data_IF_805028587887
#
_entry.id   IF_805028587887
#
_cell.length_a   1.000
_cell.length_b   1.000
_cell.length_c   1.000
_cell.angle_alpha   90.00
_cell.angle_beta   90.00
_cell.angle_gamma   90.00
#
_symmetry.space_group_name_H-M   'P 1'
#
loop_
_entity.id
_entity.type
_entity.pdbx_description
1 polymer ?
#
# COMPACT_ATOMS: atom_id res chain seq x y z
N UNK A 1 29.67 -12.94 9.72
CA UNK A 1 29.73 -13.81 8.35
C UNK A 1 28.99 -13.11 7.52
N UNK A 2 29.43 -12.60 6.43
CA UNK A 2 30.66 -13.17 5.28
C UNK A 2 29.99 -14.02 4.94
N UNK A 3 29.78 -14.11 3.55
CA UNK A 3 29.23 -14.76 2.52
C UNK A 3 28.89 -13.72 1.00
N UNK A 4 29.88 -14.08 0.32
CA UNK A 4 29.68 -13.71 -1.06
C UNK A 4 29.08 -15.20 -1.52
N UNK A 5 28.15 -15.18 -2.38
CA UNK A 5 28.28 -16.28 -3.24
C UNK A 5 27.12 -16.34 -4.32
N UNK A 6 27.05 -16.35 -5.32
CA UNK A 6 26.31 -16.16 -6.41
C UNK A 6 25.98 -17.50 -6.73
N UNK A 7 24.18 -17.65 -7.33
CA UNK A 7 24.05 -18.09 -8.00
C UNK A 7 22.57 -17.75 -8.82
N UNK A 8 22.78 -18.50 -10.39
CA UNK A 8 21.93 -17.58 -11.54
C UNK A 8 20.45 -17.92 -11.03
N UNK A 9 19.68 -17.47 -11.28
CA UNK A 9 18.59 -18.07 -12.10
C UNK A 9 16.95 -18.59 -11.34
N UNK A 10 16.10 -17.69 -12.01
CA UNK A 10 14.87 -18.33 -11.62
C UNK A 10 13.39 -18.47 -10.73
N UNK A 11 12.83 -17.32 -10.56
CA UNK A 11 11.63 -17.33 -10.49
C UNK A 11 11.09 -18.15 -9.09
N UNK A 12 10.15 -17.28 -8.20
CA UNK A 12 9.19 -17.67 -7.85
C UNK A 12 8.97 -18.23 -6.33
N UNK A 13 8.77 -17.61 -5.05
CA UNK A 13 7.83 -18.35 -4.42
C UNK A 13 8.06 -18.57 -2.50
N UNK A 14 7.58 -17.75 -1.78
CA UNK A 14 7.67 -18.47 -0.43
C UNK A 14 8.61 -17.65 0.51
N UNK A 15 8.25 -17.13 1.73
CA UNK A 15 8.57 -17.02 2.64
C UNK A 15 9.25 -17.87 3.57
N UNK A 16 10.75 -17.87 3.70
CA UNK A 16 11.69 -18.21 4.71
C UNK A 16 11.93 -17.72 5.91
N UNK A 17 10.88 -17.96 7.10
CA UNK A 17 11.09 -17.57 8.51
C UNK A 17 12.41 -18.52 8.84
N UNK A 18 13.92 -18.09 9.36
CA UNK A 18 14.27 -18.77 9.53
C UNK A 18 14.86 -18.41 10.78
N UNK A 19 14.40 -19.23 12.16
CA UNK A 19 14.84 -18.67 13.63
C UNK A 19 16.21 -18.75 14.02
N UNK A 20 16.97 -17.51 13.96
CA UNK A 20 18.41 -17.77 14.63
C UNK A 20 18.34 -16.96 15.89
N UNK A 21 19.32 -17.98 16.77
CA UNK A 21 19.43 -17.30 18.42
C UNK A 21 19.75 -15.50 18.46
N UNK A 22 19.41 -14.72 19.45
CA UNK A 22 19.57 -13.59 19.89
C UNK A 22 20.00 -12.35 18.99
N UNK A 23 19.26 -12.16 17.62
CA UNK A 23 19.56 -11.27 17.29
C UNK A 23 18.98 -9.65 17.69
N UNK A 24 19.80 -8.85 17.97
CA UNK A 24 19.61 -7.99 18.58
C UNK A 24 19.23 -6.96 17.05
N UNK A 25 18.08 -7.06 16.72
CA UNK A 25 17.60 -6.30 15.75
C UNK A 25 17.93 -4.60 15.62
N UNK A 26 18.92 -4.62 14.96
CA UNK A 26 19.21 -3.09 14.57
C UNK A 26 17.96 -2.08 13.92
N UNK A 27 17.45 -1.32 14.98
CA UNK A 27 16.40 -0.39 14.26
C UNK A 27 16.91 0.47 12.89
N UNK A 28 15.65 0.31 11.66
CA UNK A 28 16.06 1.08 10.99
C UNK A 28 14.70 1.25 10.31
N UNK A 29 14.54 3.14 9.77
CA UNK A 29 13.92 3.17 9.33
C UNK A 29 13.86 3.46 7.68
N UNK A 30 12.53 2.95 7.23
CA UNK A 30 12.11 3.28 5.59
C UNK A 30 10.94 4.14 5.60
N UNK A 31 11.81 5.11 5.03
CA UNK A 31 10.86 6.24 4.51
C UNK A 31 10.78 6.54 2.86
N UNK A 32 9.17 6.52 2.59
CA UNK A 32 8.53 6.85 1.30
C UNK A 32 8.12 8.30 1.15
N UNK A 33 8.94 9.06 1.10
CA UNK A 33 8.10 10.86 0.92
C UNK A 33 7.63 10.86 -0.64
N UNK A 34 6.05 11.31 -0.92
CA UNK A 34 5.62 11.01 -1.78
C UNK A 34 5.06 12.93 -2.16
N UNK A 35 5.79 13.40 -3.58
CA UNK A 35 4.63 14.76 -3.57
C UNK A 35 4.10 14.42 -5.09
N UNK A 36 2.88 15.35 -4.98
CA UNK A 36 2.17 15.29 -6.02
C UNK A 36 1.33 13.71 -6.23
N UNK A 37 1.21 12.89 -5.83
CA UNK A 37 1.56 11.46 -5.58
C UNK A 37 2.77 11.10 -5.99
N UNK A 38 2.91 9.89 -7.22
CA UNK A 38 3.67 9.52 -7.56
C UNK A 38 4.73 10.13 -8.45
N UNK A 39 4.66 11.08 -8.99
CA UNK A 39 5.30 12.18 -9.61
C UNK A 39 6.89 12.36 -9.37
N UNK A 40 7.09 12.02 -8.11
CA UNK A 40 8.48 12.45 -7.08
C UNK A 40 8.16 12.19 -5.84
N UNK A 41 9.34 10.64 -6.00
CA UNK A 41 9.27 9.90 -4.81
C UNK A 41 10.53 9.86 -4.59
N UNK A 42 10.92 10.03 -2.93
CA UNK A 42 12.12 10.11 -2.19
C UNK A 42 12.12 9.44 -1.16
N UNK A 43 13.18 7.97 -1.17
CA UNK A 43 13.03 7.12 -0.48
C UNK A 43 14.51 7.38 0.16
N UNK A 44 14.35 7.07 1.67
CA UNK A 44 15.10 7.60 3.04
C UNK A 44 15.15 6.59 3.73
N UNK A 45 16.39 5.47 3.80
CA UNK A 45 16.60 4.12 4.83
C UNK A 45 17.83 4.96 5.87
N UNK A 46 17.12 4.86 6.74
CA UNK A 46 18.05 4.99 8.20
C UNK A 46 18.52 4.04 8.90
N UNK A 47 19.81 3.79 9.00
CA UNK A 47 20.49 2.61 10.14
C UNK A 47 20.29 3.38 11.07
N UNK A 48 20.26 2.98 12.29
CA UNK A 48 20.08 3.34 13.89
C UNK A 48 20.87 2.19 14.65
N UNK A 49 22.00 3.07 15.22
CA UNK A 49 22.60 2.26 16.53
C UNK A 49 22.27 2.77 17.80
N UNK A 50 22.12 2.52 18.90
CA UNK A 50 21.58 2.79 20.31
C UNK A 50 20.39 4.43 20.05
N UNK A 51 19.71 4.34 19.14
CA UNK A 51 18.97 5.32 18.61
C UNK A 51 19.43 6.74 17.86
N UNK A 52 20.87 6.08 17.89
CA UNK A 52 22.06 7.48 17.33
C UNK A 52 21.94 7.02 15.26
N UNK A 53 21.64 7.52 14.30
CA UNK A 53 21.89 7.42 13.12
C UNK A 53 23.17 7.22 12.95
N UNK A 54 23.68 6.52 11.88
CA UNK A 54 24.80 5.92 12.22
C UNK A 54 24.89 5.92 10.25
N UNK A 55 24.18 5.16 9.32
CA UNK A 55 24.39 5.54 7.88
C UNK A 55 23.17 5.55 7.03
N UNK A 56 22.88 6.78 6.47
CA UNK A 56 21.58 6.92 5.80
C UNK A 56 21.79 6.62 3.99
N UNK A 57 20.75 5.75 2.92
CA UNK A 57 20.63 5.70 2.07
C UNK A 57 19.72 7.35 1.96
N UNK A 58 19.94 7.82 0.75
CA UNK A 58 18.85 9.28 -0.20
C UNK A 58 18.58 8.32 -1.26
N UNK A 59 17.89 8.53 -2.11
CA UNK A 59 17.46 8.34 -3.69
C UNK A 59 17.76 9.44 -3.81
N UNK A 60 17.94 10.38 -3.57
CA UNK A 60 18.22 11.91 -4.42
C UNK A 60 19.84 11.45 -4.88
N UNK A 61 20.36 11.45 -3.75
CA UNK A 61 21.82 10.92 -3.89
C UNK A 61 22.64 9.68 -4.56
N UNK A 62 21.47 8.57 -4.23
CA UNK A 62 22.02 7.07 -4.75
C UNK A 62 22.44 6.47 -4.56
N UNK A 63 23.38 6.92 -2.99
CA UNK A 63 23.95 6.53 -2.22
C UNK A 63 23.81 6.42 -1.00
N UNK A 64 25.01 5.46 -0.63
CA UNK A 64 24.92 5.44 1.38
C UNK A 64 25.79 6.43 1.79
N UNK A 65 25.52 7.28 2.91
CA UNK A 65 26.28 8.39 3.61
C UNK A 65 26.35 7.90 5.04
N UNK A 66 27.73 7.93 5.40
CA UNK A 66 27.84 7.61 6.88
C UNK A 66 27.41 8.67 7.74
N UNK A 67 27.01 8.88 8.71
CA UNK A 67 26.75 9.88 9.76
C UNK A 67 27.62 10.23 10.65
N UNK A 68 28.43 8.88 11.38
CA UNK A 68 29.00 8.40 12.25
C UNK A 68 30.56 8.19 11.76
N UNK A 69 31.76 7.81 12.65
CA UNK A 69 32.90 7.86 11.79
C UNK A 69 32.76 5.85 11.39
N UNK A 70 32.07 5.22 12.08
CA UNK A 70 31.80 4.09 12.06
C UNK A 70 30.83 3.57 10.63
N UNK A 71 30.06 4.51 10.97
CA UNK A 71 29.07 4.69 9.40
C UNK A 71 29.89 5.05 8.62
N UNK A 72 30.69 5.89 8.24
CA UNK A 72 31.35 6.12 7.17
C UNK A 72 32.25 4.37 6.37
N UNK A 73 32.87 4.45 7.10
CA UNK A 73 33.56 2.60 6.92
C UNK A 73 32.17 1.87 6.18
N UNK A 74 31.13 1.89 7.01
CA UNK A 74 29.84 0.88 6.56
C UNK A 74 29.62 1.25 5.43
N UNK A 75 29.16 2.83 4.89
CA UNK A 75 28.66 3.20 3.86
C UNK A 75 29.69 2.98 2.78
N UNK A 76 31.03 3.16 2.73
CA UNK A 76 32.06 2.78 1.37
C UNK A 76 31.65 1.53 1.45
N UNK A 77 31.65 0.60 2.57
CA UNK A 77 31.71 -1.04 1.74
C UNK A 77 30.40 -1.36 1.31
N UNK A 78 29.13 -0.56 1.86
CA UNK A 78 27.86 -0.59 1.07
C UNK A 78 27.65 -0.28 -0.56
N UNK A 79 28.26 0.99 -0.60
CA UNK A 79 28.78 1.52 -2.02
C UNK A 79 29.53 1.05 -2.73
N UNK A 80 30.67 -0.02 -2.30
CA UNK A 80 31.27 -0.63 -3.08
C UNK A 80 30.63 -2.10 -4.04
N UNK A 81 29.50 -2.54 -3.13
CA UNK A 81 28.53 -3.30 -3.68
C UNK A 81 27.50 -2.70 -4.37
N UNK A 82 27.63 -3.48 -5.66
CA UNK A 82 26.96 -2.28 -6.66
C UNK A 82 25.63 -2.90 -6.85
N UNK A 83 25.15 -4.23 -6.95
CA UNK A 83 24.07 -4.66 -6.55
C UNK A 83 23.35 -4.85 -5.73
N UNK A 84 23.92 -4.82 -4.79
CA UNK A 84 23.36 -4.07 -2.81
C UNK A 84 22.53 -2.70 -3.98
N UNK A 85 23.37 -1.84 -4.25
CA UNK A 85 23.20 0.04 -4.35
C UNK A 85 22.23 -0.20 -5.29
N UNK A 86 22.05 -1.08 -6.74
CA UNK A 86 21.11 -1.01 -7.97
C UNK A 86 20.03 -1.54 -7.43
N UNK A 87 19.84 -2.74 -6.33
CA UNK A 87 19.01 -3.11 -5.37
C UNK A 87 18.07 -1.66 -4.73
N UNK A 88 18.79 -0.79 -3.98
CA UNK A 88 18.57 0.19 -2.77
C UNK A 88 17.45 1.06 -3.91
N UNK A 89 18.13 1.48 -5.30
CA UNK A 89 18.02 2.50 -5.73
C UNK A 89 16.36 2.10 -6.35
N UNK A 90 16.29 0.34 -7.22
CA UNK A 90 15.15 0.18 -7.63
C UNK A 90 13.62 0.49 -6.36
N UNK A 91 14.61 0.03 -5.18
CA UNK A 91 13.36 0.17 -3.90
C UNK A 91 12.13 1.58 -4.31
N UNK A 92 12.83 2.62 -4.84
CA UNK A 92 12.00 3.54 -5.23
C UNK A 92 10.42 3.20 -5.77
N UNK A 93 11.13 2.70 -7.05
CA UNK A 93 10.11 1.83 -7.68
C UNK A 93 9.13 0.34 -6.96
N UNK A 94 9.91 -0.61 -6.89
CA UNK A 94 9.27 -1.66 -6.32
C UNK A 94 8.82 -1.94 -5.06
N UNK A 95 8.76 -0.79 -3.91
CA UNK A 95 8.77 -0.89 -2.96
C UNK A 95 7.40 0.62 -3.02
N UNK A 96 8.23 1.69 -2.88
CA UNK A 96 7.48 2.84 -2.76
C UNK A 96 6.45 3.33 -3.62
N UNK A 97 6.46 3.35 -4.71
CA UNK A 97 5.69 3.28 -6.14
C UNK A 97 4.95 2.24 -6.15
N UNK A 98 4.97 1.33 -6.01
CA UNK A 98 4.63 -0.18 -5.96
C UNK A 98 3.09 -0.07 -4.62
N UNK A 99 3.79 0.14 -3.42
CA UNK A 99 2.34 0.32 -2.52
C UNK A 99 1.71 1.74 -2.32
N UNK A 100 2.60 3.08 -2.97
CA UNK A 100 1.86 3.83 -3.08
C UNK A 100 0.10 3.63 -3.74
N UNK A 101 0.38 2.51 -4.75
CA UNK A 101 -0.62 2.35 -5.83
C UNK A 101 -1.82 1.09 -4.96
N UNK A 102 -1.58 0.85 -3.46
CA UNK A 102 -2.39 -0.07 -2.60
C UNK A 102 -3.00 0.87 -2.17
N UNK A 103 -4.62 0.35 -2.14
CA UNK A 103 -5.59 1.18 -1.52
C UNK A 103 -5.23 1.25 0.12
N UNK A 104 -5.77 2.22 0.97
CA UNK A 104 -6.09 2.52 1.95
C UNK A 104 -6.62 1.31 2.77
N UNK A 105 -6.14 0.60 3.71
CA UNK A 105 -6.83 -0.76 4.50
C UNK A 105 -7.98 -0.16 5.15
N UNK A 106 -7.83 0.72 5.48
CA UNK A 106 -8.76 1.83 6.50
C UNK A 106 -9.66 2.68 5.62
N UNK A 107 -11.22 2.43 5.41
CA UNK A 107 -12.23 3.04 5.60
C UNK A 107 -12.20 4.44 5.65
N UNK A 108 -12.64 6.01 4.81
CA UNK A 108 -12.91 6.86 5.37
C UNK A 108 -14.10 6.98 6.84
N UNK A 109 -13.72 7.67 7.59
CA UNK A 109 -15.11 7.72 9.16
C UNK A 109 -15.35 9.12 9.25
N UNK A 110 -16.51 9.43 9.13
CA UNK A 110 -17.24 10.97 9.30
C UNK A 110 -16.82 11.15 10.73
N UNK A 111 -16.73 12.75 10.98
CA UNK A 111 -16.35 13.53 11.85
C UNK A 111 -17.36 13.67 12.69
N UNK A 112 -17.44 13.29 13.70
CA UNK A 112 -18.43 13.61 15.13
C UNK A 112 -18.29 14.97 15.35
N UNK A 113 -19.43 16.00 15.41
CA UNK A 113 -19.13 17.59 15.35
C UNK A 113 -20.22 18.06 16.67
N UNK A 114 -19.22 18.59 17.42
CA UNK A 114 -20.11 18.91 18.86
C UNK A 114 -19.48 20.92 19.01
N UNK A 115 -20.66 21.29 19.09
CA UNK A 115 -20.43 22.76 19.46
C UNK A 115 -20.97 23.03 20.65
N UNK A 116 -20.17 23.31 21.45
CA UNK A 116 -20.50 23.83 23.06
C UNK A 116 -19.96 25.00 23.04
N UNK A 117 -20.46 26.06 24.29
CA UNK A 117 -19.72 27.06 25.07
C UNK A 117 -18.48 26.55 26.01
N UNK A 118 -17.67 27.62 26.04
CA UNK A 118 -16.53 26.80 26.94
C UNK A 118 -16.97 27.25 28.30
N UNK A 119 -16.53 26.98 29.44
CA UNK A 119 -17.04 26.69 30.96
C UNK A 119 -15.42 27.24 31.72
N UNK A 120 -15.85 28.52 32.72
CA UNK A 120 -14.98 28.71 33.33
C UNK A 120 -15.19 28.72 35.22
N UNK A 121 -14.74 27.35 35.62
CA UNK A 121 -15.40 26.89 36.68
C UNK A 121 -16.72 26.43 36.26
N UNK A 122 -17.23 27.14 37.21
CA UNK A 122 -19.07 26.53 37.63
C UNK A 122 -20.00 27.02 36.48
N UNK A 123 -19.60 28.16 35.89
CA UNK A 123 -20.07 29.03 34.99
C UNK A 123 -19.87 28.95 33.27
N UNK A 124 -20.71 28.87 32.02
CA UNK A 124 -20.43 29.10 31.02
C UNK A 124 -19.56 30.61 30.68
N UNK A 125 -18.65 30.13 30.00
CA UNK A 125 -17.45 31.61 29.44
C UNK A 125 -18.54 31.82 28.43
N UNK A 126 -19.22 33.17 28.42
CA UNK A 126 -20.78 33.37 27.48
C UNK A 126 -19.85 34.03 26.07
N UNK A 127 -18.31 34.34 25.99
CA UNK A 127 -17.89 34.48 24.89
C UNK A 127 -17.08 34.05 23.85
N UNK A 128 -16.93 32.42 24.15
CA UNK A 128 -15.80 31.42 23.42
C UNK A 128 -16.96 29.92 23.20
N UNK A 129 -17.12 30.37 21.80
CA UNK A 129 -18.12 28.55 21.36
C UNK A 129 -16.67 27.68 21.05
N UNK A 130 -16.47 26.56 21.29
CA UNK A 130 -15.90 25.29 20.44
C UNK A 130 -16.72 24.46 19.86
N UNK A 131 -15.86 24.02 18.56
CA UNK A 131 -16.53 23.43 17.71
C UNK A 131 -15.25 22.15 17.90
N UNK A 132 -15.96 20.70 18.47
CA UNK A 132 -15.36 19.92 19.05
C UNK A 132 -15.40 18.56 17.57
N UNK A 133 -14.99 18.85 17.10
CA UNK A 133 -14.45 17.41 15.64
C UNK A 133 -13.77 16.76 15.99
N UNK A 134 -14.40 15.67 16.04
CA UNK A 134 -14.05 14.09 16.70
C UNK A 134 -13.94 13.17 15.83
N UNK A 135 -12.77 12.15 15.53
CA UNK A 135 -12.73 10.05 15.70
C UNK A 135 -13.20 10.16 14.01
N UNK A 136 -12.53 11.05 12.94
CA UNK A 136 -12.48 11.40 11.55
C UNK A 136 -11.23 10.87 11.54
N UNK A 137 -11.27 10.21 9.82
CA UNK A 137 -10.38 9.70 9.13
C UNK A 137 -10.60 9.93 7.21
N UNK A 138 -9.80 10.36 6.38
CA UNK A 138 -8.37 10.80 6.66
C UNK A 138 -7.91 12.14 7.62
N UNK A 139 -6.89 12.54 7.25
CA UNK A 139 -6.43 14.18 8.35
C UNK A 139 -7.33 15.20 7.48
N UNK A 140 -7.48 15.06 6.15
CA UNK A 140 -7.48 16.13 5.61
C UNK A 140 -8.75 16.52 6.04
N UNK A 141 -9.15 17.78 6.31
CA UNK A 141 -9.96 18.29 6.60
C UNK A 141 -10.41 19.66 6.70
N UNK A 142 -11.31 20.48 6.19
CA UNK A 142 -11.41 21.65 6.30
C UNK A 142 -12.90 22.55 7.04
N UNK A 143 -12.50 23.29 7.92
CA UNK A 143 -13.91 24.05 9.00
C UNK A 143 -13.84 25.05 8.84
N UNK A 144 -15.22 25.85 9.02
CA UNK A 144 -15.39 26.90 9.05
C UNK A 144 -16.66 27.09 9.95
N UNK A 145 -16.31 28.28 10.92
CA UNK A 145 -17.39 29.04 11.58
C UNK A 145 -17.93 29.90 10.82
N UNK A 146 -19.40 29.69 10.78
CA UNK A 146 -20.82 30.71 10.10
C UNK A 146 -21.21 31.30 11.25
N UNK A 147 -21.73 32.73 11.64
CA UNK A 147 -22.11 33.52 11.86
C UNK A 147 -23.13 33.85 11.16
N UNK A 148 -24.50 33.32 10.78
CA UNK A 148 -26.01 33.90 10.24
C UNK A 148 -25.69 33.74 8.84
N UNK A 149 -25.08 32.37 8.47
CA UNK A 149 -24.31 31.83 7.20
C UNK A 149 -23.28 32.74 6.48
N UNK A 150 -22.64 33.67 7.26
CA UNK A 150 -21.35 34.56 6.30
C UNK A 150 -20.08 33.84 7.78
N UNK A 151 -19.15 33.65 6.98
CA UNK A 151 -18.24 33.15 7.42
C UNK A 151 -17.00 33.75 8.02
N UNK A 152 -16.91 33.85 9.17
CA UNK A 152 -15.94 33.99 10.02
C UNK A 152 -14.45 33.90 10.17
N UNK A 153 -13.70 34.69 10.51
CA UNK A 153 -12.49 34.65 10.72
C UNK A 153 -11.94 34.86 11.90
N UNK A 154 -12.28 36.07 12.20
CA UNK A 154 -11.68 37.20 13.23
C UNK A 154 -12.60 36.48 14.39
N UNK A 155 -11.62 36.22 15.25
CA UNK A 155 -11.60 35.46 16.79
C UNK A 155 -11.77 34.05 16.54
N UNK A 156 -11.41 33.66 15.90
CA UNK A 156 -11.08 31.93 14.92
C UNK A 156 -9.71 31.44 15.50
N UNK A 157 -9.78 30.13 16.52
CA UNK A 157 -8.38 29.87 16.66
C UNK A 157 -8.59 28.52 16.73
N UNK A 158 -7.95 27.45 15.70
CA UNK A 158 -7.40 26.12 15.99
C UNK A 158 -6.39 25.62 16.52
N UNK A 159 -7.15 24.36 17.38
CA UNK A 159 -5.44 23.50 17.41
C UNK A 159 -5.01 23.30 16.36
N UNK A 160 -4.09 22.47 17.18
CA UNK A 160 -3.08 21.38 16.08
C UNK A 160 -3.77 19.95 16.24
N UNK A 161 -3.98 19.40 14.90
CA UNK A 161 -4.34 18.43 14.02
C UNK A 161 -3.75 17.11 15.59
N UNK A 162 -4.39 16.83 16.59
CA UNK A 162 -4.11 15.67 17.34
C UNK A 162 -4.27 14.16 16.58
N UNK A 163 -3.90 13.31 16.87
CA UNK A 163 -3.87 11.84 16.41
C UNK A 163 -4.22 10.78 17.77
N UNK A 164 -5.47 10.14 17.88
CA UNK A 164 -5.49 9.81 18.84
C UNK A 164 -5.20 8.28 18.73
N UNK A 165 -4.41 7.73 18.23
CA UNK A 165 -3.37 6.78 18.52
C UNK A 165 -4.51 5.85 17.68
N UNK A 166 -5.80 5.87 16.79
CA UNK A 166 -6.56 4.57 16.88
C UNK A 166 -6.83 4.67 15.73
N UNK A 167 -6.03 5.07 14.69
CA UNK A 167 -5.93 6.45 13.27
C UNK A 167 -6.73 6.87 13.26
N UNK A 168 -8.04 7.09 13.95
CA UNK A 168 -8.83 8.57 13.93
C UNK A 168 -7.47 9.63 14.59
N UNK A 169 -8.60 11.28 14.22
CA UNK A 169 -7.71 12.24 14.40
C UNK A 169 -9.32 13.32 15.23
N UNK A 170 -8.75 14.66 15.89
CA UNK A 170 -9.39 15.60 16.88
C UNK A 170 -8.73 16.68 16.25
N UNK A 171 -9.56 17.70 16.56
CA UNK A 171 -9.40 19.01 16.07
C UNK A 171 -10.45 20.32 16.88
N UNK A 172 -9.71 21.13 17.28
CA UNK A 172 -10.75 21.71 18.25
C UNK A 172 -10.52 23.36 17.42
N UNK A 173 -11.87 23.55 17.23
CA UNK A 173 -11.78 25.24 16.67
C UNK A 173 -12.90 26.12 17.56
N UNK A 174 -12.10 27.06 17.40
CA UNK A 174 -12.72 28.46 18.80
C UNK A 174 -13.05 29.49 18.23
N UNK A 175 -14.03 30.36 18.62
CA UNK A 175 -14.20 31.27 18.05
C UNK A 175 -15.11 32.06 19.61
N UNK A 176 -14.25 33.46 19.37
CA UNK A 176 -14.40 33.80 20.29
C UNK A 176 -15.70 35.27 19.89
N UNK A 177 -16.64 35.29 20.77
CA UNK A 177 -18.08 36.01 19.95
C UNK A 177 -18.62 37.11 21.04
N UNK A 178 -19.30 37.84 20.31
CA UNK A 178 -20.74 38.85 21.02
C UNK A 178 -21.65 38.15 20.79
N UNK A 179 -22.32 37.54 21.58
CA UNK A 179 -23.51 37.16 21.02
C UNK A 179 -24.94 38.30 20.98
N UNK A 180 -25.49 38.10 19.89
CA UNK A 180 -26.74 39.09 20.25
C UNK A 180 -27.73 37.85 20.62
N UNK A 181 -29.00 38.65 21.06
CA UNK A 181 -30.54 37.75 20.44
C UNK A 181 -30.87 37.56 18.97
N UNK A 182 -31.20 35.83 18.66
CA UNK A 182 -31.14 35.93 17.31
C UNK A 182 -30.36 35.73 16.49
N UNK A 183 -28.27 35.82 16.56
CA UNK A 183 -27.41 35.23 16.54
C UNK A 183 -27.34 33.59 16.29
N UNK A 184 -27.12 32.76 14.75
CA UNK A 184 -27.23 31.70 14.95
C UNK A 184 -25.50 30.99 14.49
N UNK A 185 -25.09 30.53 15.56
CA UNK A 185 -23.38 30.03 14.73
C UNK A 185 -23.73 28.60 14.22
N UNK A 186 -22.80 28.31 13.69
CA UNK A 186 -22.71 26.94 12.78
C UNK A 186 -21.13 26.75 12.32
N UNK A 187 -20.64 25.51 13.04
CA UNK A 187 -19.56 24.89 12.86
C UNK A 187 -19.58 24.10 11.48
N UNK A 188 -19.41 24.13 10.30
CA UNK A 188 -19.51 23.70 8.67
C UNK A 188 -18.09 23.26 8.41
N UNK A 189 -18.05 21.56 8.50
CA UNK A 189 -17.31 20.43 8.41
C UNK A 189 -17.24 20.17 7.13
N UNK A 190 -16.28 20.20 6.16
CA UNK A 190 -15.80 19.30 4.76
C UNK A 190 -14.91 18.67 4.87
N UNK A 191 -15.28 17.08 5.05
CA UNK A 191 -14.71 15.91 5.08
C UNK A 191 -14.97 14.97 3.70
N UNK A 192 -14.09 14.42 3.61
CA UNK A 192 -13.78 13.41 2.26
C UNK A 192 -15.43 12.13 2.44
N UNK A 193 -15.20 11.88 3.85
CA UNK A 193 -16.17 10.47 4.14
C UNK A 193 -17.94 11.27 4.06
N UNK A 194 -17.75 12.89 4.29
CA UNK A 194 -19.39 13.20 4.40
C UNK A 194 -19.97 13.43 2.59
N UNK A 195 -19.06 13.61 1.41
CA UNK A 195 -19.12 13.27 0.30
C UNK A 195 -19.93 12.46 0.17
N UNK A 196 -21.41 12.21 0.06
CA UNK A 196 -21.69 10.89 -0.58
C UNK A 196 -20.81 10.13 -1.80
N UNK A 197 -21.29 8.91 -2.06
CA UNK A 197 -20.10 7.79 -2.61
C UNK A 197 -19.48 8.21 -3.55
N UNK A 198 -18.09 8.91 -3.32
CA UNK A 198 -17.74 9.06 -4.41
C UNK A 198 -17.14 8.09 -5.20
N UNK A 199 -16.77 8.64 -6.63
CA UNK A 199 -16.10 7.71 -7.88
C UNK A 199 -15.36 6.30 -7.41
N UNK A 200 -14.68 5.89 -6.21
CA UNK A 200 -13.78 5.03 -5.78
C UNK A 200 -14.50 3.82 -5.03
N UNK A 201 -16.46 4.10 -5.02
CA UNK A 201 -16.84 2.87 -5.10
C UNK A 201 -16.53 1.87 -6.50
N UNK A 202 -15.39 1.22 -6.91
CA UNK A 202 -15.09 0.55 -7.94
C UNK A 202 -16.52 -0.87 -7.73
N UNK A 203 -17.22 -0.23 -9.48
CA UNK A 203 -18.07 -1.42 -9.40
C UNK A 203 -17.42 -2.74 -9.25
N UNK A 204 -18.09 -3.64 -8.53
CA UNK A 204 -18.36 -4.88 -8.49
C UNK A 204 -16.83 -5.47 -9.35
N UNK A 205 -15.97 -5.75 -9.47
CA UNK A 205 -15.02 -6.20 -10.58
C UNK A 205 -15.61 -7.70 -11.12
N UNK A 206 -16.59 -8.23 -11.82
CA UNK A 206 -17.60 -8.98 -12.16
C UNK A 206 -16.12 -9.06 -13.43
N UNK A 207 -15.54 -9.72 -13.28
CA UNK A 207 -14.18 -10.54 -14.40
C UNK A 207 -15.01 -10.88 -15.45
N UNK A 208 -15.60 -10.65 -16.48
CA UNK A 208 -15.86 -10.46 -17.63
C UNK A 208 -14.90 -12.00 -18.38
N UNK A 209 -13.30 -11.70 -17.75
CA UNK A 209 -12.33 -12.24 -18.65
C UNK A 209 -12.77 -13.94 -18.48
N UNK A 210 -13.42 -14.44 -16.73
CA UNK A 210 -14.16 -15.58 -17.13
C UNK A 210 -15.05 -16.15 -17.85
N UNK A 211 -15.69 -15.49 -18.28
CA UNK A 211 -16.48 -15.83 -19.51
C UNK A 211 -16.20 -15.94 -20.83
N UNK A 212 -15.45 -15.50 -21.20
CA UNK A 212 -14.96 -15.80 -22.64
C UNK A 212 -13.75 -17.04 -22.74
N UNK A 213 -13.06 -17.24 -21.30
CA UNK A 213 -12.29 -18.51 -21.29
C UNK A 213 -12.90 -19.79 -21.65
N UNK A 214 -13.94 -19.71 -21.38
CA UNK A 214 -14.61 -21.06 -21.48
C UNK A 214 -15.35 -21.26 -22.64
N UNK A 215 -15.39 -20.48 -24.03
CA UNK A 215 -15.86 -20.98 -25.06
C UNK A 215 -14.57 -21.08 -25.90
N UNK A 216 -13.34 -20.74 -25.88
CA UNK A 216 -12.34 -21.02 -26.38
C UNK A 216 -11.66 -22.46 -26.42
N UNK A 217 -12.24 -22.82 -24.77
CA UNK A 217 -11.13 -24.11 -24.26
C UNK A 217 -12.39 -25.59 -25.26
N UNK A 218 -13.77 -25.25 -25.23
CA UNK A 218 -14.59 -26.33 -25.67
C UNK A 218 -14.31 -26.43 -27.45
N UNK A 219 -14.56 -25.43 -28.11
CA UNK A 219 -13.95 -25.74 -29.10
C UNK A 219 -12.64 -25.96 -30.07
N UNK A 220 -11.76 -25.96 -29.00
CA UNK A 220 -10.41 -26.41 -29.06
C UNK A 220 -10.33 -28.17 -28.89
N UNK A 221 -11.30 -28.44 -27.55
CA UNK A 221 -11.47 -29.99 -27.27
C UNK A 221 -12.34 -30.70 -28.61
N UNK A 222 -13.06 -30.29 -29.10
CA UNK A 222 -13.99 -30.89 -29.85
C UNK A 222 -13.19 -30.78 -31.19
N UNK A 223 -12.58 -30.02 -31.66
CA UNK A 223 -11.89 -30.10 -32.82
C UNK A 223 -10.69 -31.24 -32.89
N UNK A 224 -10.00 -31.33 -31.37
CA UNK A 224 -8.51 -32.48 -30.92
C UNK A 224 -9.21 -34.14 -31.30
N UNK A 225 -10.62 -34.26 -30.64
CA UNK A 225 -11.27 -35.27 -30.92
C UNK A 225 -11.62 -35.68 -32.22
N UNK A 226 -12.07 -34.79 -32.82
CA UNK A 226 -12.65 -35.26 -34.71
C UNK A 226 -11.45 -35.37 -35.11
N UNK A 227 -9.80 -35.57 -34.61
CA UNK A 227 -8.74 -35.62 -35.32
C UNK A 227 -8.14 -37.11 -34.76
N UNK A 228 -8.20 -37.03 -33.54
CA UNK A 228 -7.58 -38.24 -32.56
C UNK A 228 -8.05 -39.59 -32.86
N UNK A 229 -9.67 -39.18 -32.77
CA UNK A 229 -10.57 -40.65 -32.48
C UNK A 229 -10.39 -41.32 -34.13
N UNK A 230 -10.29 -41.00 -35.13
CA UNK A 230 -10.22 -41.44 -36.78
C UNK A 230 -8.84 -41.79 -36.92
N UNK A 231 -7.70 -41.48 -36.44
CA UNK A 231 -6.43 -41.65 -36.40
C UNK A 231 -6.07 -42.94 -35.81
N UNK A 232 -6.73 -43.18 -34.49
CA UNK A 232 -6.75 -44.26 -33.47
C UNK A 232 -6.82 -45.38 -33.69
N UNK A 233 -8.21 -45.02 -34.88
CA UNK A 233 -9.52 -45.96 -35.24
C UNK A 233 -8.29 -46.58 -36.54
N UNK A 234 -7.89 -45.79 -36.88
CA UNK A 234 -7.11 -46.07 -38.00
C UNK A 234 -5.50 -47.01 -37.80
N UNK A 235 -5.16 -46.60 -36.61
CA UNK A 235 -3.88 -47.02 -36.34
C UNK A 235 -4.32 -48.36 -35.62
N UNK A 236 -5.49 -48.86 -35.00
CA UNK A 236 -5.72 -50.09 -34.38
C UNK A 236 -6.58 -50.70 -35.30
N UNK A 237 -7.06 -50.27 -36.57
CA UNK A 237 -7.30 -51.65 -38.04
C UNK A 237 -5.94 -52.09 -38.32
N UNK A 238 -5.23 -50.62 -38.38
CA UNK A 238 -3.27 -51.42 -38.41
C UNK A 238 -2.94 -52.75 -38.11
N UNK A 239 -2.44 -52.81 -36.88
CA UNK A 239 -2.65 -53.42 -35.59
C UNK A 239 -3.39 -54.92 -36.21
N UNK A 240 -4.38 -55.09 -36.29
CA UNK A 240 -5.39 -56.46 -36.60
C UNK A 240 -4.82 -56.81 -37.48
N UNK A 241 -3.33 -57.31 -37.61
CA UNK A 241 -2.59 -58.42 -38.58
C UNK A 241 -2.07 -58.72 -37.89
N UNK A 242 -1.88 -59.83 -37.28
CA UNK A 242 -1.00 -60.79 -36.28
C UNK A 242 -1.42 -61.22 -35.33
N UNK A 243 -2.35 -62.49 -35.39
CA UNK A 243 -2.29 -63.78 -34.92
C UNK A 243 -1.93 -64.86 -35.75
N UNK A 244 -1.02 -65.93 -34.99
CA UNK A 244 0.45 -66.71 -35.31
C UNK A 244 -0.34 -68.30 -36.21
N UNK A 245 1.18 -68.73 -36.87
CA UNK A 245 1.18 -69.84 -37.47
C UNK A 245 2.38 -70.39 -37.76
N UNK A 246 3.09 -71.66 -36.89
CA UNK A 246 4.19 -72.73 -37.95
C UNK A 246 4.10 -73.04 -39.69
N UNK A 247 5.31 -73.55 -39.76
CA UNK A 247 6.19 -74.55 -39.33
C UNK A 247 7.34 -74.14 -40.90
N UNK A 248 8.56 -75.30 -40.26
CA UNK A 248 10.08 -75.12 -41.02
C UNK A 248 9.88 -76.19 -42.13
N UNK A 249 11.00 -76.27 -42.93
CA UNK A 249 12.32 -76.26 -42.81
C UNK A 249 13.25 -75.66 -44.32
N UNK A 250 14.75 -76.04 -44.24
CA UNK A 250 15.74 -75.59 -45.34
C UNK A 250 15.81 -76.21 -46.34
N UNK A 251 16.48 -76.18 -47.46
CA UNK A 251 17.75 -76.36 -47.73
C UNK A 251 18.70 -75.62 -48.71
N UNK A 252 19.27 -74.75 -48.58
CA UNK A 252 20.91 -75.11 -49.34
C UNK A 252 21.38 -75.13 -50.23
N UNK A 253 22.70 -74.31 -49.86
CA UNK A 253 23.83 -74.37 -50.85
C UNK A 253 24.60 -73.44 -49.94
#
# INVERSE_FOLDING_TARGET
LGLGGVQDGGGLGALAVLPSAGLRAEPFKFDCHYTNGTERVRLLVRNLYDRQQFVQFDSDLGVYVGETEVGRRWAEGWNKNQAHLAARRAEVDTVCRHNYGVPPSLPPVQPKVRVSPTKSGSQPHPHLLVCSVTGFYPSGIEIKWLKNGQEQTAGVVSTELLQNGDWTFQILVMLEMSPRRGDVYTCQVEHISLRGPGPWLCPEAQSDSARSKMLTGVGGFVLGLIFLVPGLLIYLKNKKALIPGNCSPRPGL
#
